data_IF_710270893604
#
_entry.id   IF_710270893604
#
_cell.length_a   1.000
_cell.length_b   1.000
_cell.length_c   1.000
_cell.angle_alpha   90.00
_cell.angle_beta   90.00
_cell.angle_gamma   90.00
#
_symmetry.space_group_name_H-M   'P 1'
#
loop_
_entity.id
_entity.type
_entity.pdbx_description
1 polymer ?
#
# COMPACT_ATOMS: atom_id res chain seq x y z
N UNK A 1 -15.60 10.00 14.50
CA UNK A 1 -16.11 9.23 13.28
C UNK A 1 -15.19 8.54 12.65
N UNK A 2 -13.93 7.46 13.70
CA UNK A 2 -13.35 6.89 13.38
C UNK A 2 -13.68 5.26 12.89
N UNK A 3 -14.93 5.08 13.49
CA UNK A 3 -15.14 3.93 12.82
C UNK A 3 -15.86 3.58 11.47
N UNK A 4 -16.23 5.39 10.84
CA UNK A 4 -16.79 4.92 9.15
C UNK A 4 -15.22 4.34 8.59
N UNK A 5 -13.94 4.81 8.85
CA UNK A 5 -13.34 5.09 8.13
C UNK A 5 -12.28 3.23 8.32
N UNK A 6 -12.87 2.37 9.73
CA UNK A 6 -12.65 1.12 9.19
C UNK A 6 -12.76 0.42 8.19
N UNK A 7 -14.06 0.88 7.43
CA UNK A 7 -14.76 0.00 6.47
C UNK A 7 -14.38 0.39 5.23
N UNK A 8 -13.28 1.42 4.94
CA UNK A 8 -12.68 1.87 3.89
C UNK A 8 -11.59 0.80 3.50
N UNK A 9 -11.58 0.50 1.96
CA UNK A 9 -10.75 -0.97 1.59
C UNK A 9 -9.41 -0.75 1.63
N UNK A 10 -8.50 -1.84 1.94
CA UNK A 10 -7.02 -1.51 2.03
C UNK A 10 -6.17 0.00 1.08
N UNK A 11 -7.07 0.02 -0.19
CA UNK A 11 -6.39 0.61 -1.15
C UNK A 11 -6.65 2.43 -0.75
N UNK A 12 -7.66 2.62 -0.55
CA UNK A 12 -8.09 3.69 0.52
C UNK A 12 -6.88 4.78 1.56
N UNK A 13 -6.86 3.57 2.13
CA UNK A 13 -5.71 3.29 3.34
C UNK A 13 -4.32 3.45 2.74
N UNK A 14 -3.64 3.06 1.41
CA UNK A 14 -2.74 3.08 0.96
C UNK A 14 -2.59 4.23 0.39
N UNK A 15 -3.40 4.67 -0.53
CA UNK A 15 -3.71 5.89 -1.18
C UNK A 15 -3.22 7.05 -0.14
N UNK A 16 -4.06 6.52 1.07
CA UNK A 16 -3.81 7.75 2.59
C UNK A 16 -2.69 7.97 2.92
N UNK A 17 -1.74 6.95 2.59
CA UNK A 17 -0.01 6.92 3.31
C UNK A 17 0.67 7.27 2.21
N UNK A 18 0.38 8.02 0.57
CA UNK A 18 1.22 8.53 -0.24
C UNK A 18 1.97 7.59 -0.72
N UNK A 19 1.70 6.42 -0.75
CA UNK A 19 2.06 5.61 -2.09
C UNK A 19 2.23 6.01 -2.93
N UNK A 20 3.67 5.66 -3.73
CA UNK A 20 4.04 6.56 -4.90
C UNK A 20 3.08 5.91 -6.59
N UNK A 21 2.32 5.35 -6.22
CA UNK A 21 1.28 5.08 -7.27
C UNK A 21 0.01 5.88 -7.69
N UNK A 22 0.29 5.70 -9.01
CA UNK A 22 -1.34 6.10 -9.43
C UNK A 22 -2.53 4.74 -9.09
N UNK A 23 -3.88 5.75 -8.93
CA UNK A 23 -5.16 4.90 -8.57
C UNK A 23 -5.60 3.89 -9.53
N UNK A 24 -4.97 3.98 -10.78
CA UNK A 24 -4.99 3.07 -11.83
C UNK A 24 -3.91 2.11 -11.30
N UNK A 25 -2.75 2.46 -11.02
CA UNK A 25 -1.57 1.26 -11.17
C UNK A 25 -2.03 0.30 -9.73
N UNK A 26 -2.69 1.19 -8.33
CA UNK A 26 -2.83 1.02 -6.95
C UNK A 26 -3.84 0.00 -7.31
N UNK A 27 -4.73 0.11 -8.41
CA UNK A 27 -6.17 -1.19 -8.77
C UNK A 27 -5.66 -1.93 -9.76
N UNK A 28 -4.98 -1.86 -10.68
CA UNK A 28 -4.19 -3.02 -11.07
C UNK A 28 -3.01 -4.07 -10.61
N UNK A 29 -2.72 -3.20 -9.07
CA UNK A 29 -2.06 -4.31 -8.55
C UNK A 29 -2.56 -5.54 -7.96
N UNK A 30 -3.97 -5.13 -8.06
CA UNK A 30 -5.47 -6.31 -7.38
C UNK A 30 -4.43 -7.00 -5.47
N UNK A 31 -3.51 -5.80 -5.15
CA UNK A 31 -3.09 -5.58 -3.76
C UNK A 31 -4.54 -5.53 -2.39
N UNK A 32 -5.12 -6.59 -1.86
CA UNK A 32 -6.31 -6.27 -1.01
C UNK A 32 -5.51 -6.38 0.69
N UNK A 33 -3.98 -6.53 0.81
CA UNK A 33 -3.18 -6.48 2.01
C UNK A 33 -2.28 -5.97 2.02
N UNK A 34 -1.74 -5.73 3.17
CA UNK A 34 0.05 -5.15 3.79
C UNK A 34 0.77 -6.46 3.17
N UNK A 35 0.87 -7.78 3.68
CA UNK A 35 1.46 -8.34 3.09
C UNK A 35 1.30 -9.02 1.62
N UNK A 36 0.05 -9.13 0.40
CA UNK A 36 0.36 -9.08 -0.55
C UNK A 36 1.34 -7.79 -1.50
N UNK A 37 1.23 -6.55 -0.60
CA UNK A 37 1.97 -5.40 -1.18
C UNK A 37 3.05 -5.48 -0.81
N UNK A 38 3.53 -6.42 0.34
CA UNK A 38 5.00 -6.61 0.55
C UNK A 38 5.50 -7.60 0.27
N UNK A 39 4.98 -8.58 -0.74
CA UNK A 39 5.28 -9.94 -1.30
C UNK A 39 5.56 -9.25 -3.02
N UNK A 40 5.25 -8.12 -3.64
CA UNK A 40 5.72 -7.59 -4.76
C UNK A 40 7.21 -7.49 -4.98
N UNK A 41 7.77 -7.88 -6.26
CA UNK A 41 8.79 -7.64 -6.34
C UNK A 41 8.93 -6.06 -7.07
N UNK A 42 10.34 -5.27 -7.22
CA UNK A 42 10.12 -4.29 -8.23
C UNK A 42 9.73 -4.40 -9.80
N UNK A 43 9.88 -5.51 -10.21
CA UNK A 43 9.30 -6.27 -11.09
C UNK A 43 8.14 -6.33 -11.83
N UNK A 44 7.12 -6.60 -10.23
CA UNK A 44 5.77 -6.40 -10.79
C UNK A 44 5.38 -5.29 -10.98
N UNK A 45 5.62 -4.47 -9.86
CA UNK A 45 5.20 -2.76 -9.95
C UNK A 45 5.88 -2.61 -11.33
N UNK A 46 7.16 -2.78 -12.16
CA UNK A 46 7.19 -2.38 -13.65
C UNK A 46 5.94 -2.21 -14.45
N UNK A 47 5.17 -3.64 -14.30
CA UNK A 47 4.30 -3.80 -15.21
C UNK A 47 2.76 -3.29 -15.16
N UNK A 48 2.97 -2.34 -13.67
CA UNK A 48 1.54 -1.49 -13.60
C UNK A 48 1.60 -0.20 -14.66
N UNK A 49 0.51 0.07 -15.40
CA UNK A 49 0.27 1.37 -16.03
C UNK A 49 0.86 2.54 -15.21
N UNK A 50 1.46 2.61 -16.17
CA UNK A 50 2.42 4.40 -15.72
C UNK A 50 3.42 4.32 -14.73
N UNK A 51 3.71 2.73 -14.37
CA UNK A 51 4.97 2.72 -13.42
C UNK A 51 5.86 1.96 -13.99
N UNK A 52 7.01 2.76 -14.24
CA UNK A 52 8.69 2.95 -15.01
C UNK A 52 9.18 2.47 -13.68
N UNK A 53 10.67 2.35 -13.75
CA UNK A 53 11.64 1.69 -13.23
C UNK A 53 11.93 2.85 -12.14
N UNK A 54 11.86 4.09 -12.43
CA UNK A 54 12.16 4.98 -10.97
C UNK A 54 10.77 5.07 -9.93
N UNK A 55 9.27 4.53 -10.71
CA UNK A 55 8.64 4.73 -9.51
C UNK A 55 8.24 3.32 -9.08
N UNK A 56 8.82 2.46 -9.60
CA UNK A 56 8.56 1.35 -9.41
C UNK A 56 9.69 1.10 -7.69
N UNK A 57 10.51 1.66 -7.71
CA UNK A 57 11.86 2.30 -6.85
C UNK A 57 11.63 2.20 -6.11
N UNK A 58 10.83 3.53 -6.22
CA UNK A 58 9.83 4.38 -5.18
C UNK A 58 9.22 3.77 -4.24
N UNK A 59 8.29 3.05 -5.04
CA UNK A 59 7.23 1.69 -4.12
C UNK A 59 7.91 1.33 -3.41
N UNK A 60 9.27 0.70 -2.97
CA UNK A 60 10.48 -0.03 -2.76
C UNK A 60 10.74 0.69 -1.11
N UNK A 61 11.40 2.03 -2.02
CA UNK A 61 11.73 2.88 -0.58
C UNK A 61 10.97 3.03 0.29
N UNK A 62 9.18 3.83 -0.70
CA UNK A 62 8.14 4.02 0.24
C UNK A 62 7.73 2.98 1.31
N UNK A 63 7.78 1.08 0.99
CA UNK A 63 7.51 0.31 2.30
C UNK A 63 8.20 -0.09 2.87
N UNK A 64 9.71 0.31 2.59
CA UNK A 64 10.91 -0.03 3.52
C UNK A 64 10.93 1.15 4.51
N UNK A 65 10.51 2.27 4.48
CA UNK A 65 10.11 3.68 4.80
C UNK A 65 9.81 3.35 6.40
N UNK A 66 10.89 3.15 7.59
CA UNK A 66 10.63 2.96 9.08
C UNK A 66 8.89 4.15 9.53
N UNK A 67 8.58 4.71 9.07
CA UNK A 67 7.31 5.93 8.99
C UNK A 67 6.27 4.54 8.89
N UNK A 68 6.37 4.48 7.39
CA UNK A 68 5.56 3.68 6.69
C UNK A 68 5.15 2.52 7.84
N UNK A 69 6.28 1.61 7.83
CA UNK A 69 6.10 0.52 8.50
C UNK A 69 5.36 0.82 10.17
N UNK A 70 6.01 1.69 10.64
CA UNK A 70 5.01 2.31 11.84
C UNK A 70 3.44 2.30 11.66
N UNK A 71 3.51 3.59 10.63
CA UNK A 71 1.97 3.55 10.50
C UNK A 71 1.03 2.03 10.14
N UNK A 72 1.97 1.19 9.23
CA UNK A 72 0.95 0.18 8.88
C UNK A 72 0.68 -0.73 10.22
N UNK A 73 1.74 -0.85 11.34
CA UNK A 73 1.68 -1.56 12.56
C UNK A 73 0.56 -0.73 13.19
N UNK A 74 0.62 0.64 13.34
CA UNK A 74 -0.62 0.70 14.22
C UNK A 74 -1.81 0.67 13.50
N UNK A 75 -2.03 0.64 12.44
CA UNK A 75 -3.21 0.48 11.66
C UNK A 75 -4.18 -1.07 11.80
N UNK A 76 -2.89 -1.95 11.85
CA UNK A 76 -3.06 -3.22 12.41
C UNK A 76 -3.50 -3.36 13.89
N UNK A 77 -2.64 -2.61 14.77
CA UNK A 77 -3.46 -2.69 16.06
C UNK A 77 -4.84 -1.85 16.29
N UNK A 78 -4.85 -1.38 14.96
CA UNK A 78 -6.63 -0.76 15.02
C UNK A 78 -7.24 -1.72 14.25
N UNK A 79 -7.04 -3.27 13.89
CA UNK A 79 -7.73 -3.96 13.58
C UNK A 79 -8.67 -3.56 11.86
N UNK A 80 -8.23 -2.47 11.13
CA UNK A 80 -7.91 -1.96 9.89
C UNK A 80 -7.85 -3.16 8.97
N UNK A 81 -9.02 -3.38 8.38
CA UNK A 81 -8.73 -4.22 7.28
C UNK A 81 -7.93 -4.46 6.35
N UNK A 82 -6.97 -5.62 5.99
CA UNK A 82 -5.99 -5.48 5.05
C UNK A 82 -4.17 -5.44 5.75
N UNK A 83 -4.72 -4.70 7.08
CA UNK A 83 -2.89 -4.57 7.62
C UNK A 83 -2.43 -5.70 8.57
N UNK A 84 -3.53 -6.70 8.38
CA UNK A 84 -3.07 -7.79 9.68
C UNK A 84 -3.59 -7.95 10.92
N UNK A 85 -3.50 -8.53 11.62
CA UNK A 85 -3.59 -8.59 12.88
C UNK A 85 -2.47 -8.82 14.16
#
# INVERSE_FOLDING_TARGET
QFNLARRQPFTRWIMAMDIPLTQAALQASGDRSWEQLLMRTEQHWRQLPATGERRAGRVIDWRDNPQIKTLSRWLAAQHIPGFGS
#
